data_IF_368851113020
#
_entry.id   IF_368851113020
#
_cell.length_a   1.000
_cell.length_b   1.000
_cell.length_c   1.000
_cell.angle_alpha   90.00
_cell.angle_beta   90.00
_cell.angle_gamma   90.00
#
_symmetry.space_group_name_H-M   'P 1'
#
loop_
_entity.id
_entity.type
_entity.pdbx_description
1 polymer ?
#
# COMPACT_ATOMS: atom_id res chain seq x y z
N UNK A 1 -11.05 -4.68 8.66
CA UNK A 1 -11.31 -3.55 9.28
C UNK A 1 -9.44 -3.46 9.94
N UNK A 2 -8.88 -2.26 9.17
CA UNK A 2 -7.40 -2.49 9.40
C UNK A 2 -7.35 -2.13 11.29
N UNK A 3 -6.54 -2.39 11.77
CA UNK A 3 -6.16 -1.91 13.28
C UNK A 3 -5.12 -1.92 12.76
N UNK A 4 -4.36 -0.52 12.28
CA UNK A 4 -3.13 -0.41 12.16
C UNK A 4 -3.02 1.42 12.10
N UNK A 5 -2.23 2.01 12.28
CA UNK A 5 -2.01 3.49 12.20
C UNK A 5 -2.53 3.80 11.01
N UNK A 6 -2.88 4.91 10.51
CA UNK A 6 -3.07 5.25 9.49
C UNK A 6 -1.64 5.68 8.83
N UNK A 7 -1.12 5.61 7.86
CA UNK A 7 0.30 6.05 7.41
C UNK A 7 0.43 7.29 7.82
N UNK A 8 1.14 7.93 8.70
CA UNK A 8 1.46 8.72 9.13
C UNK A 8 2.10 9.93 8.00
N UNK A 9 1.46 10.29 7.94
CA UNK A 9 1.47 11.76 6.96
C UNK A 9 3.14 12.69 7.85
N UNK A 10 3.59 12.38 8.53
CA UNK A 10 4.47 12.92 9.65
C UNK A 10 5.35 12.80 9.09
N UNK A 11 5.81 13.50 8.14
CA UNK A 11 7.31 14.10 7.71
C UNK A 11 8.63 13.05 7.51
N UNK A 12 8.22 11.54 7.95
CA UNK A 12 9.30 10.50 7.86
C UNK A 12 9.08 9.35 6.80
N UNK A 13 8.39 9.51 6.27
CA UNK A 13 7.40 8.49 5.02
C UNK A 13 7.59 9.45 3.47
N UNK A 14 8.52 8.85 2.36
CA UNK A 14 8.31 9.78 1.35
C UNK A 14 6.57 9.31 1.27
N UNK A 15 6.68 10.11 -0.40
CA UNK A 15 5.21 9.60 -1.31
C UNK A 15 4.83 8.27 -1.35
N UNK A 16 6.18 7.97 -1.83
CA UNK A 16 5.84 6.54 -2.53
C UNK A 16 5.64 5.11 -1.41
N UNK A 17 6.25 5.42 -0.25
CA UNK A 17 6.27 4.92 1.29
C UNK A 17 4.86 5.07 1.06
N UNK A 18 4.58 6.32 1.33
CA UNK A 18 2.63 6.44 1.55
C UNK A 18 1.32 5.33 0.92
N UNK A 19 2.35 5.94 -0.64
CA UNK A 19 1.22 5.27 -1.37
C UNK A 19 1.55 3.71 -1.56
N UNK A 20 2.75 3.23 -1.17
CA UNK A 20 2.16 1.60 -1.39
C UNK A 20 1.12 1.09 0.07
N UNK A 21 1.83 1.79 1.13
CA UNK A 21 0.98 1.16 1.80
C UNK A 21 -1.11 1.12 1.69
N UNK A 22 -1.06 2.40 0.87
CA UNK A 22 -2.57 2.83 0.74
C UNK A 22 -2.97 1.52 -0.46
N UNK A 23 -1.98 1.28 -1.50
CA UNK A 23 -1.72 0.43 -2.67
C UNK A 23 -2.20 -1.40 -1.47
N UNK A 24 -1.41 -1.37 -0.66
CA UNK A 24 -1.64 -2.90 0.14
C UNK A 24 -3.15 -2.65 0.23
N UNK A 25 -3.32 -1.61 1.18
CA UNK A 25 -4.83 -1.77 2.13
C UNK A 25 -5.80 -1.86 0.69
N UNK A 26 -5.85 -1.11 -0.83
CA UNK A 26 -6.67 -1.69 -1.64
C UNK A 26 -7.13 -2.90 -2.40
N UNK A 27 -5.78 -3.50 -2.27
CA UNK A 27 -5.45 -4.88 -2.69
C UNK A 27 -5.88 -5.60 -1.55
N UNK A 28 -5.85 -5.70 -0.79
CA UNK A 28 -7.01 -6.25 0.17
C UNK A 28 -8.35 -5.94 0.48
N UNK A 29 -8.35 -4.79 0.17
CA UNK A 29 -9.90 -4.67 0.59
C UNK A 29 -10.75 -5.52 -1.34
N UNK A 30 -9.91 -5.69 -1.66
CA UNK A 30 -10.52 -6.00 -3.39
C UNK A 30 -10.65 -7.35 -3.43
N UNK A 31 -9.60 -7.97 -2.82
CA UNK A 31 -9.08 -9.40 -2.82
C UNK A 31 -10.68 -9.86 -1.53
N UNK A 32 -10.71 -8.89 -0.49
CA UNK A 32 -12.13 -9.40 0.45
C UNK A 32 -13.10 -9.67 -0.17
N UNK A 33 -13.41 -8.45 -0.76
CA UNK A 33 -14.92 -8.31 -1.73
C UNK A 33 -14.78 -9.07 -3.45
N UNK A 34 -13.95 -9.70 -3.91
CA UNK A 34 -13.81 -9.91 -4.95
C UNK A 34 -13.89 -9.11 -6.36
N UNK A 35 -13.57 -7.83 -6.19
CA UNK A 35 -14.20 -6.83 -6.87
C UNK A 35 -12.74 -5.62 -6.85
N UNK A 36 -11.63 -6.03 -8.39
CA UNK A 36 -10.78 -5.65 -8.94
C UNK A 36 -10.96 -4.63 -9.77
N UNK A 37 -12.37 -3.54 -10.04
CA UNK A 37 -12.72 -2.87 -11.36
C UNK A 37 -11.85 -1.97 -10.54
N UNK A 38 -11.89 -0.74 -11.83
CA UNK A 38 -11.37 0.84 -11.71
C UNK A 38 -12.59 1.84 -11.15
N UNK A 39 -13.71 1.23 -11.12
CA UNK A 39 -14.71 2.08 -10.00
C UNK A 39 -13.98 1.87 -9.10
N UNK A 40 -13.87 0.88 -8.43
CA UNK A 40 -13.64 0.65 -6.81
C UNK A 40 -12.15 1.19 -6.78
N UNK A 41 -10.82 0.99 -7.45
CA UNK A 41 -9.96 2.13 -7.55
C UNK A 41 -10.47 3.27 -6.84
N UNK A 42 -10.89 3.92 -7.65
CA UNK A 42 -11.23 5.32 -7.91
C UNK A 42 -12.37 5.43 -6.89
N UNK A 43 -13.25 4.72 -6.09
CA UNK A 43 -14.14 4.90 -5.07
C UNK A 43 -13.04 5.08 -3.71
N UNK A 44 -11.94 3.98 -3.54
CA UNK A 44 -10.68 3.54 -2.69
C UNK A 44 -10.30 4.91 -2.89
N UNK A 45 -9.80 5.83 -3.57
CA UNK A 45 -9.09 7.03 -3.76
C UNK A 45 -9.88 8.07 -3.04
N UNK A 46 -10.71 8.40 -3.75
CA UNK A 46 -11.76 9.61 -3.20
C UNK A 46 -12.73 9.48 -2.23
N UNK A 47 -12.96 8.24 -1.06
CA UNK A 47 -13.43 7.72 -0.08
C UNK A 47 -12.77 7.72 0.80
N UNK A 48 -12.14 6.35 0.85
CA UNK A 48 -10.85 6.04 2.02
C UNK A 48 -10.08 7.01 2.04
N UNK A 49 -8.95 7.19 1.06
CA UNK A 49 -7.69 7.66 1.13
C UNK A 49 -7.84 8.83 1.70
N UNK A 50 -8.85 9.84 0.87
CA UNK A 50 -9.31 10.90 0.81
C UNK A 50 -9.65 11.51 2.43
N UNK A 51 -10.72 10.63 2.96
CA UNK A 51 -11.07 10.27 4.11
C UNK A 51 -9.98 10.07 5.25
N UNK A 52 -8.89 9.20 4.68
CA UNK A 52 -7.99 9.21 5.97
C UNK A 52 -7.68 10.33 5.84
N UNK A 53 -6.98 11.01 5.16
CA UNK A 53 -5.91 11.97 4.78
C UNK A 53 -6.50 13.52 5.28
N UNK A 54 -7.59 13.35 5.56
CA UNK A 54 -8.49 14.69 5.62
C UNK A 54 -8.70 14.56 7.47
N UNK A 55 -9.36 13.12 7.80
CA UNK A 55 -8.93 13.47 9.10
C UNK A 55 -7.56 13.36 10.00
N UNK A 56 -6.98 13.04 9.50
CA UNK A 56 -5.21 13.04 9.96
C UNK A 56 -5.16 15.01 10.10
N UNK A 57 -4.90 15.16 8.94
CA UNK A 57 -5.00 16.36 9.00
C UNK A 57 -5.87 17.16 9.70
N UNK A 58 -6.96 17.28 10.12
CA UNK A 58 -7.71 17.78 11.00
C UNK A 58 -7.48 17.68 12.50
N UNK A 59 -6.87 16.48 12.75
CA UNK A 59 -6.46 16.28 13.76
C UNK A 59 -4.66 16.97 14.21
N UNK A 60 -4.55 16.92 13.40
CA UNK A 60 -3.10 17.75 13.47
C UNK A 60 -3.67 19.07 14.13
N UNK A 61 -4.35 20.09 12.89
CA UNK A 61 -5.16 20.74 13.03
C UNK A 61 -5.53 21.32 14.64
N UNK A 62 -6.26 20.71 15.06
CA UNK A 62 -6.50 20.94 16.18
C UNK A 62 -5.61 20.52 17.51
N UNK A 63 -5.20 19.40 17.13
CA UNK A 63 -3.48 19.55 18.43
C UNK A 63 -2.71 20.60 18.19
N UNK A 64 -2.32 21.44 17.56
CA UNK A 64 -1.62 22.67 16.48
C UNK A 64 -2.33 23.60 17.86
N UNK A 65 -3.86 23.99 17.35
CA UNK A 65 -4.19 25.05 18.24
C UNK A 65 -5.09 24.65 19.10
N UNK A 66 -4.33 23.65 20.31
CA UNK A 66 -5.00 23.35 21.50
C UNK A 66 -5.74 24.54 22.13
N UNK A 67 -4.23 25.03 22.44
CA UNK A 67 -4.09 26.50 23.42
C UNK A 67 -4.47 27.54 22.69
N UNK A 68 -4.84 27.15 21.77
CA UNK A 68 -5.64 28.78 20.86
C UNK A 68 -6.84 28.54 19.94
N UNK A 69 -8.12 27.74 20.33
CA UNK A 69 -8.69 27.13 19.31
C UNK A 69 -9.80 28.66 18.47
N UNK A 70 -9.60 29.75 18.91
CA UNK A 70 -10.09 31.21 18.15
C UNK A 70 -9.33 31.24 16.88
N UNK A 71 -7.76 30.75 16.93
CA UNK A 71 -7.11 31.31 15.92
C UNK A 71 -7.12 29.95 14.87
N UNK A 72 -7.99 28.77 15.04
CA UNK A 72 -7.75 27.66 13.85
C UNK A 72 -8.16 28.20 12.82
N UNK A 73 -7.40 27.58 11.54
CA UNK A 73 -7.94 27.80 10.54
C UNK A 73 -9.07 27.03 10.03
N UNK A 74 -10.21 27.11 8.97
CA UNK A 74 -10.69 26.32 8.55
C UNK A 74 -10.15 24.54 8.69
N UNK A 75 -11.06 23.40 8.70
CA UNK A 75 -10.80 22.62 8.74
C UNK A 75 -10.50 21.94 6.93
N UNK A 76 -9.62 21.17 6.69
CA UNK A 76 -10.03 20.21 5.85
C UNK A 76 -11.45 19.79 5.14
N UNK A 77 -11.44 20.20 4.00
CA UNK A 77 -12.87 19.24 3.41
C UNK A 77 -12.15 17.71 2.69
N UNK A 78 -13.32 16.96 2.55
CA UNK A 78 -12.31 15.77 1.89
C UNK A 78 -12.53 15.89 0.66
N UNK A 79 -13.44 16.70 0.15
CA UNK A 79 -13.73 16.79 -1.54
C UNK A 79 -12.17 17.41 -2.33
N UNK A 80 -11.77 18.38 -1.26
CA UNK A 80 -10.40 19.05 -1.79
C UNK A 80 -8.99 18.18 -1.98
N UNK A 81 -9.04 17.69 -0.69
CA UNK A 81 -8.23 16.81 -0.44
C UNK A 81 -8.47 15.33 -1.64
N UNK A 82 -9.59 15.07 -2.56
CA UNK A 82 -10.08 14.20 -3.15
C UNK A 82 -9.64 14.64 -4.38
N UNK A 83 -9.48 15.86 -5.15
CA UNK A 83 -9.13 16.36 -5.75
C UNK A 83 -7.81 16.60 -6.00
N UNK A 84 -7.15 16.86 -4.78
CA UNK A 84 -5.24 16.87 -5.03
C UNK A 84 -4.63 15.90 -4.62
N UNK A 85 -4.96 14.49 -4.51
CA UNK A 85 -4.50 13.80 -3.95
C UNK A 85 -3.11 13.42 -4.13
N UNK A 86 -2.22 13.98 -5.24
CA UNK A 86 -1.03 14.33 -5.88
C UNK A 86 -0.10 15.06 -4.82
N UNK A 87 -0.60 15.49 -3.62
CA UNK A 87 -0.09 16.80 -2.95
C UNK A 87 0.32 15.66 -1.67
N UNK A 88 -0.10 14.42 -1.95
CA UNK A 88 0.42 13.28 -0.72
C UNK A 88 0.53 12.42 -1.14
N UNK A 89 0.08 11.82 -2.18
CA UNK A 89 0.79 10.17 -2.89
C UNK A 89 1.14 10.03 -4.22
N UNK A 90 1.97 9.79 -4.49
CA UNK A 90 3.01 9.53 -5.91
C UNK A 90 1.58 8.49 -7.23
N UNK A 91 1.13 9.91 -7.52
CA UNK A 91 -0.05 9.05 -8.29
C UNK A 91 0.40 8.51 -9.83
N UNK A 92 1.36 8.60 -10.29
CA UNK A 92 2.21 8.37 -11.16
C UNK A 92 2.47 6.73 -10.60
N UNK A 93 2.90 6.41 -9.67
CA UNK A 93 3.73 4.70 -9.13
C UNK A 93 1.87 4.42 -8.89
N UNK A 94 1.42 4.74 -8.50
CA UNK A 94 -0.59 4.31 -7.82
C UNK A 94 -0.74 3.74 -8.75
N UNK A 95 -1.13 4.63 -10.04
CA UNK A 95 -1.76 3.78 -11.35
C UNK A 95 -0.86 3.24 -12.03
N UNK A 96 0.42 3.20 -12.36
CA UNK A 96 1.45 2.10 -12.92
C UNK A 96 1.35 0.70 -12.14
N UNK A 97 1.00 0.96 -11.32
CA UNK A 97 1.71 -0.70 -10.03
C UNK A 97 0.16 -1.16 -9.90
N UNK A 98 -0.97 -0.62 -10.01
CA UNK A 98 -1.92 -1.16 -9.99
C UNK A 98 -2.56 -1.78 -10.83
N UNK A 99 -2.48 -1.08 -12.30
CA UNK A 99 -2.56 -2.07 -13.91
C UNK A 99 -1.78 -2.85 -13.90
N UNK A 100 -0.02 -2.83 -13.60
CA UNK A 100 0.77 -3.56 -14.06
C UNK A 100 0.25 -5.22 -12.81
N UNK A 101 0.10 -4.87 -11.86
CA UNK A 101 -0.79 -5.93 -11.12
C UNK A 101 -1.96 -7.05 -11.45
N UNK A 102 -3.13 -5.66 -11.84
CA UNK A 102 -4.25 -6.33 -12.56
C UNK A 102 -4.30 -7.01 -14.08
N UNK A 103 -2.90 -6.25 -14.72
CA UNK A 103 -2.14 -7.41 -16.25
C UNK A 103 -1.77 -9.07 -15.65
N UNK A 104 -0.87 -8.99 -14.98
CA UNK A 104 -0.28 -10.31 -14.19
C UNK A 104 -0.77 -10.66 -13.16
N UNK A 105 -1.51 -10.27 -12.48
CA UNK A 105 -1.67 -10.96 -11.05
C UNK A 105 -2.54 -12.46 -11.19
N UNK A 106 -2.65 -13.30 -12.14
CA UNK A 106 -2.11 -14.83 -12.40
C UNK A 106 -0.86 -15.41 -11.87
N UNK A 107 -0.01 -14.74 -13.21
CA UNK A 107 1.45 -14.61 -12.69
C UNK A 107 1.69 -14.44 -11.62
N UNK A 108 1.44 -13.72 -10.80
CA UNK A 108 2.67 -13.17 -9.65
C UNK A 108 1.60 -14.73 -8.48
N UNK A 109 0.26 -14.39 -8.45
CA UNK A 109 0.09 -15.57 -7.72
C UNK A 109 0.64 -17.09 -8.04
N UNK A 110 0.79 -17.31 -8.81
CA UNK A 110 1.78 -18.50 -9.43
C UNK A 110 3.23 -18.96 -9.06
N UNK A 111 3.79 -17.15 -8.97
CA UNK A 111 4.82 -17.15 -8.48
C UNK A 111 5.07 -17.48 -6.98
N UNK A 112 3.58 -16.96 -6.56
CA UNK A 112 3.82 -16.84 -5.05
C UNK A 112 3.34 -18.31 -4.83
N UNK A 113 2.57 -19.28 -5.19
CA UNK A 113 2.93 -20.70 -4.97
C UNK A 113 3.52 -21.02 -5.07
N UNK A 114 4.74 -21.20 -5.99
CA UNK A 114 5.95 -21.86 -6.42
C UNK A 114 6.65 -21.43 -5.35
N UNK A 115 7.14 -19.99 -4.89
CA UNK A 115 7.64 -20.12 -3.69
C UNK A 115 7.77 -20.01 -2.61
N UNK A 116 6.45 -20.42 -2.24
CA UNK A 116 5.72 -20.26 -0.54
C UNK A 116 6.03 -22.01 0.25
N UNK A 117 6.30 -22.97 -0.42
CA UNK A 117 6.28 -24.55 0.42
C UNK A 117 5.64 -24.25 0.79
N UNK A 118 4.50 -25.16 0.26
CA UNK A 118 3.42 -25.69 0.83
C UNK A 118 2.26 -25.30 1.34
N UNK A 119 2.68 -23.42 1.28
CA UNK A 119 1.40 -22.77 1.43
C UNK A 119 0.96 -22.66 0.60
N UNK A 120 -0.37 -22.55 -0.38
CA UNK A 120 -1.35 -22.19 -1.31
C UNK A 120 -1.46 -20.64 -0.96
N UNK A 121 -1.81 -20.08 -2.33
CA UNK A 121 -2.03 -18.69 -2.27
C UNK A 121 -3.48 -18.33 -1.12
N UNK A 122 -4.22 -19.55 -1.26
CA UNK A 122 -5.55 -19.52 -0.33
C UNK A 122 -5.50 -19.36 1.31
N UNK A 123 -4.14 -20.20 1.36
CA UNK A 123 -3.79 -20.17 3.06
C UNK A 123 -3.27 -18.85 3.48
N UNK A 124 -2.45 -18.40 2.51
CA UNK A 124 -1.85 -17.24 3.19
C UNK A 124 -2.66 -16.11 4.08
N UNK A 125 -1.73 -15.27 4.71
CA UNK A 125 -2.99 -14.27 5.56
C UNK A 125 -3.16 -13.30 4.31
N UNK A 126 -4.14 -12.80 4.05
CA UNK A 126 -4.50 -11.54 3.30
C UNK A 126 -3.80 -10.64 3.23
N UNK A 127 -3.14 -10.25 4.33
CA UNK A 127 -2.63 -9.00 4.64
C UNK A 127 -0.85 -9.38 3.91
N UNK A 128 -0.17 -10.69 4.45
CA UNK A 128 0.59 -11.11 3.83
C UNK A 128 0.91 -11.10 1.93
N UNK A 129 -0.23 -11.71 1.46
CA UNK A 129 -0.49 -11.70 0.32
C UNK A 129 -0.61 -10.70 -0.08
N UNK A 130 -1.18 -9.38 -0.21
CA UNK A 130 -1.26 -8.43 -0.64
C UNK A 130 0.09 -7.56 -0.33
N UNK A 131 0.98 -7.86 0.72
CA UNK A 131 1.98 -7.36 0.61
C UNK A 131 2.82 -8.32 -0.34
N UNK A 132 2.90 -9.21 -0.59
CA UNK A 132 3.06 -10.04 -1.63
C UNK A 132 3.14 -9.52 -2.75
N UNK A 133 1.68 -9.61 -3.64
CA UNK A 133 1.46 -9.03 -4.72
C UNK A 133 1.80 -7.98 -5.21
N UNK A 134 2.09 -7.06 -4.46
CA UNK A 134 2.55 -5.45 -4.52
C UNK A 134 3.65 -5.27 -4.52
N UNK A 135 4.28 -5.99 -3.83
CA UNK A 135 6.11 -6.35 -4.24
C UNK A 135 6.80 -7.15 -5.49
N UNK A 136 5.76 -8.12 -5.68
CA UNK A 136 6.02 -8.74 -6.69
C UNK A 136 5.98 -8.10 -7.83
N UNK A 137 4.81 -7.39 -8.25
CA UNK A 137 4.67 -6.21 -9.26
C UNK A 137 5.71 -5.21 -9.56
N UNK A 138 6.54 -4.17 -8.61
CA UNK A 138 7.29 -3.66 -8.32
C UNK A 138 8.28 -4.67 -8.90
N UNK A 139 8.94 -5.57 -8.61
CA UNK A 139 10.22 -6.78 -9.04
C UNK A 139 10.18 -6.60 -10.07
N UNK A 140 8.79 -7.63 -10.78
CA UNK A 140 9.14 -7.69 -11.83
C UNK A 140 8.39 -7.41 -13.08
N UNK A 141 7.15 -6.42 -12.92
CA UNK A 141 6.50 -5.90 -13.96
C UNK A 141 6.12 -4.80 -13.56
N UNK A 142 6.72 -3.73 -12.61
CA UNK A 142 6.49 -2.45 -12.87
C UNK A 142 7.76 -1.88 -13.65
N UNK A 143 7.64 -1.51 -15.21
CA UNK A 143 8.93 -0.79 -15.68
C UNK A 143 9.19 0.40 -15.54
N UNK A 144 7.85 1.18 -15.27
CA UNK A 144 8.02 2.58 -14.83
C UNK A 144 7.08 3.26 -13.67
N UNK A 145 7.22 4.15 -13.14
CA UNK A 145 8.76 4.37 -12.35
C UNK A 145 9.54 3.17 -11.46
N UNK A 146 10.71 2.94 -12.42
CA UNK A 146 11.10 2.12 -11.83
C UNK A 146 11.74 1.79 -10.14
N UNK A 147 11.53 0.98 -9.36
CA UNK A 147 11.95 0.71 -7.99
C UNK A 147 13.19 0.00 -7.70
N UNK A 148 14.04 0.38 -7.26
CA UNK A 148 15.10 -1.05 -6.45
C UNK A 148 14.53 -2.01 -6.06
N UNK A 149 14.43 -3.25 -6.19
CA UNK A 149 14.27 -4.53 -5.84
C UNK A 149 14.52 -4.25 -4.03
N UNK A 150 15.89 -4.07 -3.41
CA UNK A 150 16.08 -3.91 -2.14
C UNK A 150 14.87 -3.18 -1.30
N UNK A 151 14.68 -2.09 -2.02
CA UNK A 151 14.12 -1.32 -1.67
C UNK A 151 12.44 -1.29 -1.81
N UNK A 152 12.17 -2.43 -2.68
CA UNK A 152 10.66 -2.78 -2.49
C UNK A 152 10.81 -3.77 -1.33
N UNK A 153 11.32 -4.76 -1.12
CA UNK A 153 11.59 -5.87 -0.27
C UNK A 153 11.48 -4.92 1.29
N UNK A 154 12.23 -4.15 1.39
CA UNK A 154 12.31 -3.64 2.80
C UNK A 154 11.16 -2.91 2.99
N UNK A 155 10.36 -2.15 2.29
CA UNK A 155 9.12 -1.05 1.88
C UNK A 155 8.11 -2.78 2.25
N UNK A 156 8.12 -3.79 1.60
CA UNK A 156 7.48 -4.61 1.83
C UNK A 156 7.41 -5.62 2.99
N UNK A 157 8.78 -5.83 4.04
CA UNK A 157 8.51 -6.21 4.88
C UNK A 157 8.25 -5.09 6.38
N UNK A 158 8.51 -3.97 6.18
CA UNK A 158 8.11 -2.62 6.86
C UNK A 158 6.54 -3.16 7.15
N UNK A 159 5.96 -2.65 6.23
CA UNK A 159 4.27 -2.89 5.98
C UNK A 159 3.77 -3.92 6.60
N UNK A 160 4.98 -5.35 6.42
CA UNK A 160 3.93 -6.57 6.72
C UNK A 160 4.07 -6.45 8.15
N UNK A 161 5.30 -6.02 8.72
CA UNK A 161 5.24 -5.79 10.20
C UNK A 161 4.52 -5.09 11.18
N UNK A 162 4.11 -3.81 10.41
CA UNK A 162 3.01 -2.91 10.62
C UNK A 162 1.28 -3.39 10.81
N UNK A 163 1.24 -4.47 9.68
CA UNK A 163 -0.36 -4.55 9.36
C UNK A 163 -0.56 -6.05 9.35
N UNK A 164 0.70 -7.07 9.33
CA UNK A 164 0.27 -8.38 9.64
C UNK A 164 0.10 -8.60 10.96
N UNK A 165 0.54 -10.36 10.90
CA UNK A 165 0.96 -11.30 12.51
C UNK A 165 2.72 -10.92 12.68
N UNK A 166 2.73 -11.36 13.85
CA UNK A 166 4.62 -11.20 14.51
C UNK A 166 5.35 -11.98 13.51
N UNK A 167 4.99 -13.33 12.54
CA UNK A 167 6.01 -13.84 11.73
C UNK A 167 5.31 -13.25 10.34
N UNK A 168 4.80 -12.32 10.29
CA UNK A 168 4.62 -11.67 8.57
C UNK A 168 6.10 -10.91 8.16
N UNK A 169 7.07 -10.15 8.97
CA UNK A 169 8.02 -9.65 8.35
C UNK A 169 9.11 -10.59 7.63
N UNK A 170 9.25 -11.85 8.74
CA UNK A 170 10.13 -13.17 8.51
C UNK A 170 9.35 -13.35 7.62
N UNK A 171 8.05 -13.94 7.37
CA UNK A 171 7.48 -14.80 6.17
C UNK A 171 7.49 -13.79 4.54
N UNK A 172 7.40 -13.19 4.64
CA UNK A 172 7.20 -11.91 3.26
C UNK A 172 8.91 -12.03 2.86
N UNK A 173 9.73 -11.66 4.03
CA UNK A 173 10.96 -11.83 3.58
C UNK A 173 11.75 -12.74 2.83
N UNK A 174 11.13 -13.60 3.80
CA UNK A 174 11.65 -15.15 3.23
C UNK A 174 11.31 -15.53 1.44
N UNK A 175 9.89 -14.96 1.55
CA UNK A 175 9.45 -15.77 -0.26
C UNK A 175 10.14 -14.88 -1.07
N UNK A 176 10.29 -13.14 -0.90
CA UNK A 176 10.95 -12.28 -1.63
C UNK A 176 12.03 -12.11 -2.17
N UNK A 177 13.21 -12.55 -0.84
CA UNK A 177 14.49 -13.16 -0.90
C UNK A 177 14.82 -14.04 -1.91
N UNK A 178 13.77 -15.08 -2.19
CA UNK A 178 13.74 -16.60 -2.84
C UNK A 178 13.65 -15.87 -4.27
N UNK A 179 12.56 -15.33 -4.94
CA UNK A 179 12.15 -14.61 -5.57
C UNK A 179 13.22 -13.83 -6.15
N UNK A 180 13.44 -12.73 -5.60
CA UNK A 180 14.56 -12.00 -5.81
C UNK A 180 16.04 -12.81 -6.62
N UNK A 181 16.77 -13.88 -5.99
CA UNK A 181 17.51 -14.68 -6.42
C UNK A 181 17.38 -15.62 -7.64
N UNK A 182 16.19 -16.26 -7.37
CA UNK A 182 16.32 -16.76 -8.66
C UNK A 182 15.16 -16.17 -9.43
N UNK A 183 14.85 -15.09 -9.38
CA UNK A 183 14.87 -14.15 -11.24
C UNK A 183 15.70 -13.50 -11.45
N UNK A 184 16.89 -13.82 -10.74
CA UNK A 184 18.23 -13.12 -11.26
C UNK A 184 17.76 -11.21 -10.77
N UNK A 185 16.44 -10.77 -10.22
CA UNK A 185 16.37 -9.36 -10.32
C UNK A 185 16.92 -8.81 -9.45
N UNK A 186 17.82 -7.42 -9.75
CA UNK A 186 18.93 -6.64 -9.08
C UNK A 186 17.64 -4.75 -9.28
#
# INVERSE_FOLDING_TARGET
MFRGSTPTMSGKLSKRAVTREYLMKMLFQMESQGDFTDARRDAFLSEYVAGEITKELNDKLKQKYSDDPENMPEKYIQQDIAGNLSKYLDMEYYYAAFEAYIMHNNDIDDIIDDFSKGWSVDRIAKVDLSVLRLCITEMLYLKKPKVPVSASISEAVRIAKIYGGEDSGKFVNGILGKIAREQNVQ
#
